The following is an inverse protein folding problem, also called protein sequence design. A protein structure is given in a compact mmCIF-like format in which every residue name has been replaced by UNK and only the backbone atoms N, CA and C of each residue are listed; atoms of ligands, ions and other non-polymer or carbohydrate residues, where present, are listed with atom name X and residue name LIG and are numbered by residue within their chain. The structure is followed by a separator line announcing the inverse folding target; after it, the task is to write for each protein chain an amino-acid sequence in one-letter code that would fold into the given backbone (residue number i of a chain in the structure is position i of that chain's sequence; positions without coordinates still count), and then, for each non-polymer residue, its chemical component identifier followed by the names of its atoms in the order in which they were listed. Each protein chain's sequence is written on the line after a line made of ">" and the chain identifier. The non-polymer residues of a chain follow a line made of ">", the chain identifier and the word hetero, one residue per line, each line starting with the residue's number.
data_IF_232376130933
#
_entry.id   IF_232376130933
#
_cell.length_a   1.000
_cell.length_b   1.000
_cell.length_c   1.000
_cell.angle_alpha   90.00
_cell.angle_beta   90.00
_cell.angle_gamma   90.00
#
_symmetry.space_group_name_H-M   'P 1'
#
loop_
_entity.id
_entity.type
_entity.pdbx_description
1 polymer ?
#
# COMPACT_ATOMS: atom_id res chain seq x y z
N UNK A 1 -2.95 -0.79 -18.54
CA UNK A 1 -3.13 -1.15 -16.86
C UNK A 1 -1.83 -2.35 -16.78
N UNK A 2 -1.06 -1.84 -15.52
CA UNK A 2 -0.02 -2.76 -15.87
C UNK A 2 0.15 -3.73 -15.22
N UNK A 3 0.20 -5.16 -15.45
CA UNK A 3 -0.31 -6.63 -15.45
C UNK A 3 0.39 -7.61 -14.33
N UNK A 4 1.64 -7.37 -14.02
CA UNK A 4 1.83 -8.58 -13.01
C UNK A 4 3.08 -7.96 -12.36
N UNK A 5 2.96 -8.01 -11.10
CA UNK A 5 4.05 -7.60 -10.11
C UNK A 5 3.15 -8.38 -8.65
N UNK A 6 3.92 -9.39 -8.47
CA UNK A 6 3.95 -9.76 -7.05
C UNK A 6 4.18 -8.72 -5.63
N UNK A 7 4.86 -7.64 -6.14
CA UNK A 7 5.27 -6.10 -5.48
C UNK A 7 4.20 -5.27 -5.91
N UNK A 8 3.04 -4.67 -5.18
CA UNK A 8 2.89 -3.12 -5.77
C UNK A 8 2.58 -1.95 -4.85
N UNK A 9 2.71 -0.65 -5.43
CA UNK A 9 2.56 0.50 -4.55
C UNK A 9 1.50 0.88 -3.82
N UNK A 10 1.10 0.74 -2.61
CA UNK A 10 -0.02 1.09 -2.12
C UNK A 10 0.18 2.78 -1.88
N UNK A 11 -0.73 3.25 -2.51
CA UNK A 11 -1.02 4.85 -1.81
C UNK A 11 -2.44 5.60 -1.37
N UNK A 12 -1.58 6.24 -0.17
CA UNK A 12 -2.98 6.92 0.98
C UNK A 12 -2.20 7.71 0.80
N UNK A 13 -3.84 9.08 2.04
CA UNK A 13 -3.53 10.38 2.46
C UNK A 13 -4.05 9.92 3.90
N UNK A 14 -3.08 10.51 4.55
CA UNK A 14 -3.19 11.21 5.95
C UNK A 14 -3.88 12.46 5.93
N UNK A 15 -5.22 12.52 6.31
CA UNK A 15 -5.57 14.33 6.53
C UNK A 15 -4.75 14.80 7.37
N UNK A 16 -4.99 16.34 7.26
CA UNK A 16 -3.50 17.04 8.29
C UNK A 16 -5.60 17.22 9.50
N UNK A 17 -5.40 17.07 10.64
CA UNK A 17 -6.27 17.50 11.57
C UNK A 17 -6.68 18.89 11.59
N UNK A 18 -6.19 20.00 11.09
CA UNK A 18 -6.71 21.17 11.06
C UNK A 18 -7.52 21.31 9.58
N UNK A 19 -7.05 20.62 8.84
CA UNK A 19 -8.33 20.66 7.58
C UNK A 19 -9.82 20.07 8.01
N UNK A 20 -10.14 19.55 9.09
CA UNK A 20 -11.42 19.22 9.76
C UNK A 20 -11.44 20.11 10.76
N UNK A 21 -10.82 21.07 11.28
CA UNK A 21 -11.49 22.17 12.11
C UNK A 21 -12.14 23.57 11.04
N UNK A 22 -11.25 23.15 10.25
CA UNK A 22 -11.85 25.12 9.29
C UNK A 22 -13.32 24.78 9.20
N UNK A 23 -14.78 24.16 9.45
CA UNK A 23 -15.39 24.80 9.67
C UNK A 23 -16.40 25.26 11.07
N UNK A 24 -15.30 25.05 11.93
CA UNK A 24 -15.52 25.89 13.47
C UNK A 24 -14.83 27.78 12.67
N UNK A 25 -15.98 28.44 12.53
CA UNK A 25 -15.75 30.01 12.81
C UNK A 25 -14.89 30.48 14.00
N UNK A 26 -13.55 29.83 14.40
CA UNK A 26 -12.63 30.67 15.47
C UNK A 26 -11.52 30.60 14.99
N UNK A 27 -11.12 31.89 14.50
CA UNK A 27 -9.78 32.39 14.38
C UNK A 27 -9.01 32.73 15.59
N UNK A 28 -7.64 32.55 15.41
CA UNK A 28 -6.62 33.05 16.29
C UNK A 28 -5.97 31.88 17.04
N UNK A 29 -4.62 32.13 16.44
CA UNK A 29 -3.43 31.36 17.45
C UNK A 29 -3.66 29.79 17.44
N UNK A 30 -2.42 29.27 16.09
CA UNK A 30 -1.73 27.98 16.02
C UNK A 30 -0.39 28.38 14.76
N UNK A 31 -0.05 29.42 15.22
CA UNK A 31 1.29 29.55 14.84
C UNK A 31 2.44 29.06 15.45
N UNK A 32 2.24 27.51 16.47
CA UNK A 32 3.64 26.58 16.53
C UNK A 32 3.65 25.22 15.62
N UNK A 33 4.79 25.41 15.27
CA UNK A 33 5.00 24.30 14.10
C UNK A 33 4.73 22.67 15.49
N UNK A 34 3.35 22.56 15.20
CA UNK A 34 2.86 21.29 15.93
C UNK A 34 3.14 20.13 14.87
N UNK A 35 4.11 18.94 15.55
CA UNK A 35 3.91 17.64 14.51
C UNK A 35 2.85 17.39 14.85
N UNK A 36 2.10 17.46 13.04
CA UNK A 36 1.12 16.88 12.20
C UNK A 36 1.05 15.36 12.47
N UNK A 37 1.13 14.92 13.12
CA UNK A 37 1.48 13.18 13.41
C UNK A 37 0.45 12.95 14.17
N UNK A 38 0.21 11.98 12.94
CA UNK A 38 -0.89 10.97 13.93
C UNK A 38 -0.78 9.54 13.43
N UNK A 39 -1.15 8.66 14.62
CA UNK A 39 -0.94 7.39 14.44
C UNK A 39 -1.47 6.72 13.54
N UNK A 40 -0.91 5.96 12.65
CA UNK A 40 -1.40 5.24 11.49
C UNK A 40 -1.33 3.86 11.12
N UNK A 41 -2.42 3.12 11.11
CA UNK A 41 -2.10 1.95 11.16
C UNK A 41 -3.09 1.39 10.15
N UNK A 42 -1.92 0.40 8.74
CA UNK A 42 -2.23 0.32 7.36
C UNK A 42 -1.95 -0.90 7.52
N UNK A 43 -3.07 -2.23 7.34
CA UNK A 43 -3.10 -3.63 7.59
C UNK A 43 -3.34 -4.37 5.95
N UNK A 44 -3.50 -5.47 5.46
CA UNK A 44 -3.67 -6.20 4.52
C UNK A 44 -4.56 -7.25 4.66
N UNK A 45 -5.87 -8.00 4.37
CA UNK A 45 -6.86 -8.60 4.78
C UNK A 45 -7.05 -9.86 3.75
N UNK A 46 -7.24 -10.75 3.56
CA UNK A 46 -7.57 -11.50 3.07
C UNK A 46 -9.45 -11.74 2.91
N UNK A 47 -9.85 -11.98 1.95
CA UNK A 47 -11.78 -11.90 1.60
C UNK A 47 -12.12 -12.04 2.89
N UNK A 48 -11.38 -13.13 3.48
CA UNK A 48 -12.11 -13.52 4.69
C UNK A 48 -11.85 -13.26 5.92
N UNK A 49 -11.44 -11.38 5.12
CA UNK A 49 -11.01 -10.17 6.78
C UNK A 49 -9.86 -10.83 7.59
N UNK A 50 -9.16 -12.41 7.52
CA UNK A 50 -8.12 -12.97 8.01
C UNK A 50 -7.05 -11.53 7.72
N UNK A 51 -6.27 -10.82 8.86
CA UNK A 51 -5.25 -10.02 8.72
C UNK A 51 -3.99 -11.10 8.01
N UNK A 52 -3.53 -10.48 7.05
CA UNK A 52 -2.14 -10.97 6.44
C UNK A 52 -0.54 -10.40 6.35
N UNK A 53 -0.79 -8.74 6.84
CA UNK A 53 0.05 -8.34 6.94
C UNK A 53 -0.32 -6.92 7.88
N UNK A 54 0.81 -6.30 8.32
CA UNK A 54 0.31 -5.26 8.96
C UNK A 54 1.51 -4.70 8.23
N UNK A 55 1.36 -3.23 7.18
CA UNK A 55 2.00 -2.45 6.47
C UNK A 55 2.98 -1.02 7.61
N UNK A 56 2.20 -0.69 7.94
CA UNK A 56 2.55 0.57 8.67
C UNK A 56 1.44 0.79 10.44
N UNK A 57 2.49 0.82 11.69
CA UNK A 57 1.61 1.10 12.87
C UNK A 57 2.48 2.37 13.29
N UNK A 58 2.66 3.47 13.04
CA UNK A 58 3.60 4.30 13.42
C UNK A 58 2.85 5.37 13.58
N UNK A 59 3.41 6.68 14.09
CA UNK A 59 3.43 7.84 13.58
C UNK A 59 4.06 8.67 12.68
N UNK A 60 3.15 9.18 11.56
CA UNK A 60 2.90 9.67 10.35
C UNK A 60 2.47 10.98 10.09
N UNK A 61 3.08 12.27 9.55
CA UNK A 61 3.01 13.49 9.09
C UNK A 61 1.63 13.56 8.22
N UNK A 62 0.87 14.05 8.52
CA UNK A 62 -0.34 14.70 7.38
C UNK A 62 0.40 14.68 5.93
N UNK A 63 -0.59 14.18 5.00
CA UNK A 63 -0.34 14.18 3.36
C UNK A 63 -0.08 12.98 2.56
N UNK A 64 0.54 13.07 1.64
CA UNK A 64 0.36 11.70 0.54
C UNK A 64 1.82 10.57 1.27
N UNK A 65 1.74 9.45 1.19
CA UNK A 65 2.54 8.49 1.23
C UNK A 65 2.32 7.48 0.38
N UNK A 66 3.09 6.57 0.38
CA UNK A 66 3.76 5.69 -0.50
C UNK A 66 4.29 4.65 0.24
N UNK A 67 3.47 3.14 -0.29
CA UNK A 67 4.40 1.82 0.45
C UNK A 67 4.59 0.89 -0.40
N UNK A 68 5.42 0.49 -0.38
CA UNK A 68 5.94 -1.05 -1.36
C UNK A 68 5.37 -2.20 -0.09
N UNK A 69 4.35 -3.39 -0.99
CA UNK A 69 3.83 -4.24 -0.71
C UNK A 69 4.62 -5.51 -1.61
N UNK A 70 4.85 -6.56 -0.83
CA UNK A 70 5.65 -7.69 -1.19
C UNK A 70 4.83 -8.60 -0.49
N UNK A 71 3.62 -9.25 -2.06
CA UNK A 71 2.61 -9.84 -1.57
C UNK A 71 3.03 -11.57 -2.21
N UNK A 72 4.45 -11.92 -2.78
CA UNK A 72 5.07 -13.21 -3.39
C UNK A 72 4.74 -14.03 -2.04
N UNK A 73 4.75 -13.89 -0.94
CA UNK A 73 4.31 -15.28 -0.78
C UNK A 73 2.85 -15.37 -0.28
N UNK A 74 2.11 -14.95 -0.60
CA UNK A 74 0.58 -14.84 -0.65
C UNK A 74 0.14 -15.63 -1.61
N UNK A 75 -1.41 -15.99 -1.83
CA UNK A 75 -2.02 -16.97 -3.11
C UNK A 75 -2.30 -15.47 -4.14
N UNK A 76 -2.45 -15.74 -5.53
CA UNK A 76 -3.37 -15.03 -5.95
C UNK A 76 -4.82 -14.83 -5.80
N UNK A 77 -5.10 -13.54 -6.00
CA UNK A 77 -6.25 -13.74 -4.98
C UNK A 77 -6.61 -11.60 -5.23
N UNK A 78 -7.55 -11.46 -4.57
CA UNK A 78 -8.65 -10.41 -3.71
C UNK A 78 -7.86 -9.86 -2.37
N UNK A 79 -7.63 -9.24 -2.25
CA UNK A 79 -7.19 -8.62 -0.95
C UNK A 79 -7.78 -7.03 -0.85
N UNK A 80 -7.76 -7.38 0.34
CA UNK A 80 -8.28 -5.61 0.95
C UNK A 80 -7.17 -5.26 2.04
N UNK A 81 -6.78 -3.74 1.23
CA UNK A 81 -6.11 -3.08 2.64
C UNK A 81 -6.58 -1.71 3.07
N UNK A 82 -6.82 -1.51 4.59
CA UNK A 82 -7.61 -0.79 5.35
C UNK A 82 -6.65 -0.28 5.76
N UNK A 83 -6.41 1.81 5.99
CA UNK A 83 -5.92 2.67 6.69
C UNK A 83 -6.85 3.21 8.13
N UNK A 84 -5.96 3.64 9.13
CA UNK A 84 -6.79 3.89 10.01
C UNK A 84 -5.74 5.18 10.58
N UNK A 85 -6.30 6.34 10.85
CA UNK A 85 -5.96 7.31 11.39
C UNK A 85 -6.64 8.31 12.71
N UNK A 86 -6.57 8.25 13.46
CA UNK A 86 -7.83 8.59 14.36
C UNK A 86 -9.17 8.63 14.16
N UNK A 87 -9.89 9.58 13.46
CA UNK A 87 -11.36 9.41 13.22
C UNK A 87 -11.16 9.43 11.43
N UNK A 88 -10.23 8.97 11.17
CA UNK A 88 -10.24 8.77 9.41
C UNK A 88 -10.05 7.00 9.34
N UNK A 89 -10.96 6.34 8.57
CA UNK A 89 -10.89 4.94 8.20
C UNK A 89 -10.87 5.16 6.32
N UNK A 90 -10.38 4.03 6.14
CA UNK A 90 -10.36 4.03 4.70
C UNK A 90 -9.37 2.46 4.47
N UNK A 91 -10.45 1.75 3.20
CA UNK A 91 -10.51 0.59 2.74
C UNK A 91 -10.69 0.65 1.75
N UNK A 92 -9.86 -0.27 0.79
CA UNK A 92 -9.93 -0.19 -0.64
C UNK A 92 -9.23 -1.62 -0.96
N UNK A 93 -9.77 -1.99 -2.09
CA UNK A 93 -9.35 -3.60 -2.92
C UNK A 93 -8.33 -3.62 -3.85
N UNK A 94 -7.78 -4.78 -3.76
CA UNK A 94 -6.57 -5.00 -4.55
C UNK A 94 -5.93 -6.28 -5.14
N UNK A 95 -6.01 -6.46 -6.56
CA UNK A 95 -5.74 -8.19 -7.03
C UNK A 95 -3.96 -8.10 -7.29
N UNK A 96 -3.95 -9.32 -6.14
CA UNK A 96 -2.33 -10.01 -6.82
C UNK A 96 -2.66 -10.71 -7.33
N UNK A 97 -1.68 -11.39 -8.47
CA UNK A 97 -1.16 -12.03 -9.67
C UNK A 97 0.08 -12.34 -8.91
N UNK A 98 0.04 -13.92 -8.39
CA UNK A 98 1.87 -14.60 -8.07
C UNK A 98 1.67 -15.56 -9.75
N UNK A 99 2.78 -14.72 -10.66
CA UNK A 99 2.92 -15.47 -11.85
C UNK A 99 4.59 -16.59 -11.25
N UNK A 100 4.44 -17.56 -10.95
CA UNK A 100 5.78 -18.68 -10.77
C UNK A 100 6.36 -18.92 -12.07
N UNK A 101 5.80 -18.51 -13.22
CA UNK A 101 6.94 -18.83 -14.51
C UNK A 101 8.46 -18.41 -14.20
N UNK A 102 9.45 -19.32 -14.26
CA UNK A 102 10.68 -19.12 -14.07
C UNK A 102 10.96 -19.09 -15.89
N UNK A 103 11.05 -18.43 -16.62
CA UNK A 103 10.99 -18.48 -17.84
C UNK A 103 12.16 -19.75 -17.94
N UNK A 104 11.98 -20.98 -18.43
CA UNK A 104 12.95 -21.97 -18.97
C UNK A 104 13.74 -21.57 -19.66
N UNK A 105 15.16 -21.24 -19.23
CA UNK A 105 16.22 -20.83 -20.24
C UNK A 105 15.69 -21.97 -21.60
N UNK A 106 15.65 -21.55 -22.08
CA UNK A 106 15.63 -22.21 -23.81
C UNK A 106 16.93 -22.72 -24.03
N UNK A 107 18.00 -23.25 -23.53
CA UNK A 107 19.46 -24.02 -23.83
C UNK A 107 19.32 -24.91 -24.59
N UNK A 108 19.95 -24.42 -25.66
CA UNK A 108 20.23 -25.24 -26.81
C UNK A 108 19.86 -26.46 -28.13
N UNK A 109 18.91 -26.10 -28.86
CA UNK A 109 19.82 -27.03 -30.46
C UNK A 109 20.10 -26.11 -31.28
N UNK A 110 21.06 -25.99 -31.77
CA UNK A 110 21.96 -26.03 -33.23
C UNK A 110 22.82 -26.42 -33.38
N UNK A 111 23.40 -27.87 -33.09
CA UNK A 111 24.47 -28.42 -33.79
C UNK A 111 24.10 -28.10 -35.35
N UNK A 112 24.79 -27.40 -36.39
CA UNK A 112 24.87 -27.50 -38.15
C UNK A 112 26.35 -27.07 -38.03
N UNK A 113 27.04 -28.02 -38.44
CA UNK A 113 28.59 -28.49 -39.44
C UNK A 113 27.95 -27.33 -41.11
N UNK A 114 29.21 -26.59 -40.92
CA UNK A 114 29.20 -26.41 -42.56
C UNK A 114 30.18 -25.33 -42.69
N UNK A 115 31.44 -24.76 -42.63
CA UNK A 115 32.09 -25.08 -43.83
C UNK A 115 33.66 -25.11 -43.82
#
# INVERSE_FOLDING_TARGET
>A
PNPFNPSTTIQYVIPSPIDRARNLQDFSSTSSPRNDETHVILKVYDLLGKEVATLVNEYKQAGYHKIDFDGSKLTSGIYIYSIKANNFAQSKKMILTINNIVPKLFVKERSLTSM
#
